data_IF_965322814693
#
_entry.id   IF_965322814693
#
_cell.length_a   1.000
_cell.length_b   1.000
_cell.length_c   1.000
_cell.angle_alpha   90.00
_cell.angle_beta   90.00
_cell.angle_gamma   90.00
#
_symmetry.space_group_name_H-M   'P 1'
#
loop_
_entity.id
_entity.type
_entity.pdbx_description
1 polymer ?
#
# COMPACT_ATOMS: atom_id res chain seq x y z
N UNK A 1 34.87 9.00 17.91
CA UNK A 1 34.65 7.40 18.20
C UNK A 1 33.17 7.35 19.46
N UNK A 2 31.85 7.26 19.24
CA UNK A 2 30.86 7.05 19.87
C UNK A 2 30.15 6.37 19.37
N UNK A 3 30.10 4.37 19.88
CA UNK A 3 29.32 3.29 19.28
C UNK A 3 28.04 3.70 19.91
N UNK A 4 26.81 3.73 19.05
CA UNK A 4 25.60 3.83 18.98
C UNK A 4 24.64 2.63 19.24
N UNK A 5 25.25 1.74 20.16
CA UNK A 5 24.33 0.42 20.80
C UNK A 5 22.71 0.56 20.68
N UNK A 6 21.84 0.32 19.62
CA UNK A 6 20.92 0.27 19.63
C UNK A 6 20.31 -1.09 20.66
N UNK A 7 20.05 -0.54 21.92
CA UNK A 7 19.58 -1.81 22.23
C UNK A 7 18.18 -1.69 22.32
N UNK A 8 17.82 -2.97 21.87
CA UNK A 8 16.46 -3.96 22.41
C UNK A 8 14.66 -3.35 22.00
N UNK A 9 14.41 -3.67 21.05
CA UNK A 9 13.18 -3.68 20.53
C UNK A 9 12.36 -4.74 19.61
N UNK A 10 13.22 -5.54 19.48
CA UNK A 10 12.44 -6.76 18.78
C UNK A 10 13.14 -7.64 19.37
N UNK A 11 12.85 -8.54 20.47
CA UNK A 11 12.84 -10.00 20.68
C UNK A 11 11.61 -10.45 21.19
N UNK A 12 11.10 -11.51 20.21
CA UNK A 12 10.01 -12.37 20.02
C UNK A 12 9.92 -13.13 21.09
N UNK A 13 10.33 -13.06 22.09
CA UNK A 13 10.19 -13.48 23.68
C UNK A 13 9.57 -13.44 24.64
N UNK A 14 7.76 -13.48 24.42
CA UNK A 14 7.46 -13.85 26.21
C UNK A 14 5.74 -13.68 25.61
N UNK A 15 5.31 -14.77 26.19
CA UNK A 15 4.17 -14.85 25.98
C UNK A 15 3.05 -14.68 27.08
N UNK A 16 2.14 -13.45 26.69
CA UNK A 16 1.00 -12.94 27.26
C UNK A 16 -0.24 -12.72 26.81
N UNK A 17 -1.19 -13.39 27.70
CA UNK A 17 -2.72 -13.86 27.38
C UNK A 17 -3.19 -13.09 26.76
N UNK A 18 -4.56 -13.81 25.94
CA UNK A 18 -5.85 -13.51 25.48
C UNK A 18 -6.37 -12.40 24.53
N UNK A 19 -5.62 -12.62 23.23
CA UNK A 19 -6.21 -12.23 22.23
C UNK A 19 -6.41 -13.26 21.10
N UNK A 20 -7.99 -13.86 21.16
CA UNK A 20 -8.94 -14.76 20.36
C UNK A 20 -8.84 -14.09 19.14
N UNK A 21 -7.87 -14.20 18.23
CA UNK A 21 -7.93 -14.05 16.57
C UNK A 21 -6.37 -14.47 15.94
N UNK A 22 -6.15 -15.40 15.79
CA UNK A 22 -4.64 -16.04 15.29
C UNK A 22 -4.30 -15.08 13.80
N UNK A 23 -5.21 -14.86 12.74
CA UNK A 23 -5.22 -14.14 12.07
C UNK A 23 -4.29 -12.64 11.81
N UNK A 24 -4.42 -12.04 13.09
CA UNK A 24 -3.85 -10.93 13.25
C UNK A 24 -2.45 -10.27 13.74
N UNK A 25 -2.06 -11.69 14.34
CA UNK A 25 -0.47 -11.73 14.50
C UNK A 25 0.36 -12.63 13.14
N UNK A 26 -0.50 -13.59 12.50
CA UNK A 26 0.23 -14.30 11.28
C UNK A 26 0.42 -12.99 10.37
N UNK A 27 -0.67 -11.97 10.46
CA UNK A 27 -0.49 -11.08 9.19
C UNK A 27 0.86 -10.13 9.71
N UNK A 28 0.72 -9.87 11.14
CA UNK A 28 1.46 -8.46 11.67
C UNK A 28 3.01 -9.29 11.60
N UNK A 29 3.66 -10.40 11.78
CA UNK A 29 4.59 -11.46 11.28
C UNK A 29 5.29 -11.13 10.01
N UNK A 30 4.00 -11.48 8.89
CA UNK A 30 4.46 -11.49 7.31
C UNK A 30 4.65 -9.87 7.11
N UNK A 31 3.64 -9.20 7.36
CA UNK A 31 4.11 -8.27 7.50
C UNK A 31 5.74 -7.20 7.53
N UNK A 32 5.97 -7.25 8.81
CA UNK A 32 7.14 -7.20 9.65
C UNK A 32 8.25 -7.82 8.39
N UNK A 33 7.85 -9.04 8.64
CA UNK A 33 9.35 -9.89 7.58
C UNK A 33 9.04 -9.42 6.22
N UNK A 34 8.41 -8.89 5.50
CA UNK A 34 7.96 -8.94 4.37
C UNK A 34 8.67 -6.99 3.57
N UNK A 35 8.67 -6.06 5.20
CA UNK A 35 9.32 -4.48 5.19
C UNK A 35 10.68 -4.92 5.17
N UNK A 36 10.77 -5.53 6.48
CA UNK A 36 12.42 -6.17 6.63
C UNK A 36 13.58 -6.38 5.46
N UNK A 37 12.89 -7.42 4.71
CA UNK A 37 13.99 -7.96 3.67
C UNK A 37 13.40 -7.96 2.19
N UNK A 38 12.68 -7.13 2.10
CA UNK A 38 12.52 -6.36 0.48
C UNK A 38 12.05 -5.31 0.39
N UNK A 39 11.59 -4.35 1.34
CA UNK A 39 11.50 -2.84 1.38
C UNK A 39 12.65 -2.20 1.53
N UNK A 40 13.50 -2.90 2.85
CA UNK A 40 15.09 -2.39 3.29
C UNK A 40 15.87 -2.61 2.46
N UNK A 41 15.47 -3.20 1.97
CA UNK A 41 16.75 -3.96 1.02
C UNK A 41 16.88 -3.27 -0.46
N UNK A 42 15.32 -2.76 -1.18
CA UNK A 42 15.79 -2.00 -2.44
C UNK A 42 16.31 -0.91 -2.10
N UNK A 43 15.47 -0.20 -0.59
CA UNK A 43 15.56 1.25 -0.24
C UNK A 43 17.28 1.66 -0.13
N UNK A 44 17.98 0.48 0.56
CA UNK A 44 19.48 0.78 0.14
C UNK A 44 20.08 0.45 -1.17
N UNK A 45 20.02 -0.09 -1.82
CA UNK A 45 20.12 -0.33 -3.28
C UNK A 45 20.59 0.81 -4.08
N UNK A 46 18.83 1.80 -3.56
CA UNK A 46 18.96 3.52 -4.36
C UNK A 46 19.46 4.14 -4.11
N UNK A 47 19.99 4.06 -2.71
CA UNK A 47 20.61 5.39 -2.36
C UNK A 47 21.94 6.23 -2.86
N UNK A 48 21.85 6.71 -4.07
CA UNK A 48 23.35 6.90 -4.71
C UNK A 48 22.75 8.38 -6.02
N UNK A 49 21.80 8.55 -5.51
CA UNK A 49 22.11 9.94 -6.25
C UNK A 49 20.76 11.05 -5.93
N UNK A 50 21.37 12.37 -5.56
CA UNK A 50 20.36 13.60 -5.08
C UNK A 50 19.34 13.41 -4.91
N UNK A 51 18.88 14.45 -3.71
CA UNK A 51 18.57 15.28 -3.20
C UNK A 51 16.92 15.50 -3.17
N UNK A 52 16.46 15.39 -2.23
CA UNK A 52 15.18 16.32 -2.04
C UNK A 52 14.82 16.07 -0.17
N UNK A 53 15.09 16.80 0.39
CA UNK A 53 14.29 16.96 1.66
C UNK A 53 12.76 16.27 2.21
N UNK A 54 12.05 15.89 1.62
CA UNK A 54 10.50 16.49 1.83
C UNK A 54 9.95 15.13 2.44
N UNK A 55 10.65 14.10 2.55
CA UNK A 55 9.99 12.59 2.40
C UNK A 55 10.15 12.43 3.47
N UNK A 56 11.19 12.68 4.80
CA UNK A 56 11.62 12.00 6.10
C UNK A 56 11.10 12.42 7.07
N UNK A 57 11.05 13.93 7.31
CA UNK A 57 10.46 14.33 8.31
C UNK A 57 8.92 13.82 8.72
N UNK A 58 7.78 13.79 7.71
CA UNK A 58 6.66 13.43 8.09
C UNK A 58 6.23 12.07 8.26
N UNK A 59 7.39 10.86 7.97
CA UNK A 59 7.16 9.64 8.30
C UNK A 59 7.52 9.66 9.73
N UNK A 60 9.00 10.63 10.53
CA UNK A 60 9.41 10.40 11.71
C UNK A 60 8.02 10.72 12.60
N UNK A 61 7.74 12.12 12.11
CA UNK A 61 6.90 12.86 13.30
C UNK A 61 5.80 11.94 13.62
N UNK A 62 5.03 10.81 12.63
CA UNK A 62 4.10 9.92 12.64
C UNK A 62 4.62 8.86 13.99
N UNK A 63 5.49 8.58 13.89
CA UNK A 63 5.87 7.56 14.49
C UNK A 63 6.18 7.62 16.10
N UNK A 64 6.25 9.13 16.11
CA UNK A 64 6.89 9.69 17.30
C UNK A 64 5.83 10.33 18.07
N UNK A 65 4.52 10.05 17.55
CA UNK A 65 3.36 10.47 18.04
C UNK A 65 2.46 9.20 19.19
N UNK A 66 3.17 8.17 18.98
CA UNK A 66 2.51 6.44 19.75
C UNK A 66 3.01 6.94 21.50
N UNK A 67 3.86 7.87 21.60
CA UNK A 67 4.62 7.67 23.24
C UNK A 67 4.48 8.90 24.24
N UNK A 68 3.19 9.95 23.68
CA UNK A 68 3.22 10.86 23.90
C UNK A 68 1.88 10.62 24.96
N UNK A 69 1.97 9.92 25.98
CA UNK A 69 1.04 10.21 27.23
C UNK A 69 1.43 11.44 28.63
N UNK A 70 0.82 12.72 28.08
CA UNK A 70 1.06 13.94 29.23
C UNK A 70 -0.69 14.30 28.50
N UNK A 71 -1.34 14.09 29.63
CA UNK A 71 -2.71 14.98 30.31
C UNK A 71 -3.24 16.21 30.84
N UNK A 72 -3.06 17.42 30.09
CA UNK A 72 -3.73 18.61 30.92
C UNK A 72 -3.80 19.81 30.28
N UNK A 73 -2.69 20.02 28.62
CA UNK A 73 -3.05 21.50 27.83
C UNK A 73 -2.82 21.26 26.63
N UNK A 74 -4.18 20.92 25.98
CA UNK A 74 -4.68 20.69 24.62
C UNK A 74 -5.71 21.05 24.57
N UNK A 75 -6.65 22.45 25.18
CA UNK A 75 -8.10 22.52 24.60
C UNK A 75 -8.23 23.83 23.89
N UNK A 76 -6.86 23.80 23.34
CA UNK A 76 -7.26 25.50 21.88
C UNK A 76 -6.36 24.87 20.89
N UNK A 77 -5.37 24.38 21.01
CA UNK A 77 -4.57 23.91 19.60
C UNK A 77 -5.36 22.43 18.92
N UNK A 78 -5.87 22.15 18.77
CA UNK A 78 -6.40 20.72 18.43
C UNK A 78 -7.15 20.83 17.19
N UNK A 79 -8.44 22.14 16.53
CA UNK A 79 -8.67 21.90 15.22
C UNK A 79 -7.54 22.36 14.46
N UNK A 80 -6.39 23.22 14.20
CA UNK A 80 -4.95 23.61 13.43
C UNK A 80 -4.25 21.94 12.70
N UNK A 81 -3.91 21.09 14.16
CA UNK A 81 -3.29 19.79 13.90
C UNK A 81 -3.91 19.05 13.21
N UNK A 82 -5.18 18.46 13.53
CA UNK A 82 -6.13 17.88 12.93
C UNK A 82 -6.28 17.85 11.58
N UNK A 83 -6.72 18.86 11.13
CA UNK A 83 -6.89 19.58 9.71
C UNK A 83 -5.84 19.56 8.73
N UNK A 84 -4.22 19.80 9.50
CA UNK A 84 -3.41 19.35 8.39
C UNK A 84 -3.01 18.09 7.96
N UNK A 85 -3.41 17.13 8.99
CA UNK A 85 -2.95 15.63 9.29
C UNK A 85 -4.13 15.26 8.11
N UNK A 86 -5.05 15.52 8.08
CA UNK A 86 -6.21 15.03 7.36
C UNK A 86 -5.56 15.60 5.68
N UNK A 87 -5.73 16.54 5.48
CA UNK A 87 -4.80 16.84 4.26
C UNK A 87 -3.62 16.62 3.72
N UNK A 88 -2.77 16.56 4.50
CA UNK A 88 -1.86 15.80 4.18
C UNK A 88 -1.86 14.00 3.99
N UNK A 89 -2.99 13.35 4.90
CA UNK A 89 -3.21 12.13 4.55
C UNK A 89 -4.04 11.46 3.24
N UNK A 90 -4.47 12.74 2.92
CA UNK A 90 -5.35 12.61 1.96
C UNK A 90 -4.75 13.39 0.47
N UNK A 91 -3.55 14.14 0.56
CA UNK A 91 -2.67 14.40 -0.83
C UNK A 91 -1.83 13.52 -0.67
N UNK A 92 -1.49 12.52 0.51
CA UNK A 92 -0.55 11.18 0.00
C UNK A 92 -0.94 9.86 -0.78
N UNK A 93 -2.22 9.74 -0.46
CA UNK A 93 -3.47 9.20 -0.68
C UNK A 93 -3.50 9.32 -2.43
N UNK A 94 -4.14 10.53 -2.73
CA UNK A 94 -4.59 11.06 -3.89
C UNK A 94 -2.62 11.06 -4.79
N UNK A 95 -1.62 11.28 -4.28
CA UNK A 95 -0.25 11.17 -5.07
C UNK A 95 0.32 9.33 -5.37
N UNK A 96 0.14 9.26 -4.08
CA UNK A 96 0.13 7.47 -4.40
C UNK A 96 -0.68 6.81 -5.48
N UNK A 97 -2.25 6.86 -5.45
CA UNK A 97 -2.86 6.88 -6.46
C UNK A 97 -2.66 7.31 -7.59
N UNK A 98 -2.12 8.61 -8.05
CA UNK A 98 -1.21 8.71 -9.29
C UNK A 98 -0.45 7.83 -9.83
N UNK A 99 0.69 7.39 -8.66
CA UNK A 99 1.18 6.99 -9.71
C UNK A 99 1.46 5.87 -9.48
N UNK A 100 0.45 4.91 -9.00
CA UNK A 100 -0.24 3.73 -8.80
C UNK A 100 -0.67 3.53 -10.55
N UNK A 101 -1.41 4.58 -10.53
CA UNK A 101 -2.64 4.47 -12.41
C UNK A 101 -1.57 4.38 -13.39
N UNK A 102 -0.35 5.34 -13.13
CA UNK A 102 0.47 5.41 -13.86
C UNK A 102 1.31 3.96 -14.30
N UNK A 103 1.69 3.72 -13.17
CA UNK A 103 2.24 2.09 -13.56
C UNK A 103 1.36 1.05 -13.88
N UNK A 104 -0.12 1.23 -13.51
CA UNK A 104 -1.05 0.50 -14.11
C UNK A 104 -1.57 0.46 -16.18
N UNK A 105 -1.28 1.91 -16.21
CA UNK A 105 -1.58 2.08 -17.67
C UNK A 105 0.12 1.39 -18.54
N UNK A 106 1.33 1.45 -17.00
CA UNK A 106 2.31 1.40 -18.22
C UNK A 106 2.24 -0.22 -18.51
N UNK A 107 1.69 -0.90 -17.37
CA UNK A 107 1.29 -2.10 -17.05
C UNK A 107 0.59 -2.90 -18.72
N UNK A 108 -1.00 -2.19 -18.24
CA UNK A 108 -1.74 -2.54 -19.67
C UNK A 108 -0.79 -2.15 -21.28
N UNK A 109 -0.48 -1.16 -21.23
CA UNK A 109 0.43 -0.47 -22.37
C UNK A 109 1.57 -1.67 -23.14
N UNK A 110 2.36 -2.61 -21.58
CA UNK A 110 3.43 -3.76 -22.67
C UNK A 110 2.49 -4.75 -22.52
N UNK A 111 1.71 -5.29 -21.81
CA UNK A 111 0.96 -6.51 -22.04
C UNK A 111 0.45 -6.73 -23.87
N UNK A 112 -0.95 -4.86 -23.79
CA UNK A 112 -0.98 -4.82 -24.88
C UNK A 112 0.22 -4.82 -26.30
N UNK A 113 1.00 -4.70 -26.31
CA UNK A 113 1.99 -4.82 -27.17
C UNK A 113 2.99 -5.97 -27.52
N UNK A 114 3.27 -6.66 -26.38
CA UNK A 114 3.73 -7.75 -25.73
C UNK A 114 2.90 -8.85 -26.86
N UNK A 115 1.57 -8.94 -26.68
CA UNK A 115 0.24 -9.64 -27.45
C UNK A 115 0.72 -9.59 -28.67
N UNK A 116 0.71 -8.16 -29.47
CA UNK A 116 0.65 -7.99 -30.41
C UNK A 116 2.21 -8.03 -31.10
N UNK A 117 3.29 -8.46 -30.31
CA UNK A 117 4.52 -8.77 -31.18
C UNK A 117 5.30 -9.60 -29.79
N UNK A 118 5.26 -10.78 -30.62
CA UNK A 118 6.17 -11.60 -29.71
C UNK A 118 7.43 -11.13 -29.41
N UNK A 119 8.03 -11.00 -30.07
CA UNK A 119 9.53 -10.18 -30.25
C UNK A 119 9.76 -8.72 -29.41
N UNK A 120 8.68 -8.27 -28.76
CA UNK A 120 8.84 -6.82 -28.09
C UNK A 120 9.22 -7.34 -26.91
N UNK A 121 10.44 -6.91 -26.54
CA UNK A 121 10.42 -6.27 -25.19
C UNK A 121 10.58 -5.22 -24.60
N UNK A 122 9.83 -5.01 -23.14
CA UNK A 122 9.53 -4.14 -22.62
C UNK A 122 10.47 -3.13 -22.24
N UNK A 123 10.90 -1.68 -21.36
CA UNK A 123 11.83 -1.38 -20.90
C UNK A 123 12.29 -1.46 -19.52
N UNK A 124 11.23 -2.45 -18.73
CA UNK A 124 11.64 -3.04 -17.50
C UNK A 124 12.08 -4.15 -17.45
N UNK A 125 12.12 -5.13 -18.77
CA UNK A 125 12.76 -6.40 -19.18
C UNK A 125 14.58 -5.74 -19.03
N UNK A 126 15.10 -6.28 -17.59
CA UNK A 126 16.73 -5.92 -16.98
C UNK A 126 17.26 -7.19 -17.23
N UNK A 127 16.92 -8.31 -17.31
CA UNK A 127 17.59 -9.77 -17.20
C UNK A 127 16.97 -10.70 -17.71
N UNK A 128 17.13 -12.24 -18.07
CA UNK A 128 16.14 -13.23 -18.21
C UNK A 128 15.42 -13.10 -16.83
N UNK A 129 15.97 -13.04 -15.69
CA UNK A 129 14.79 -13.64 -14.46
C UNK A 129 14.51 -12.23 -14.01
N UNK A 130 14.69 -11.36 -14.68
CA UNK A 130 13.78 -9.60 -13.83
C UNK A 130 12.85 -9.22 -15.28
N UNK A 131 12.07 -9.99 -15.80
CA UNK A 131 11.36 -9.68 -17.29
C UNK A 131 9.46 -8.93 -16.90
N UNK A 132 9.03 -8.15 -16.86
CA UNK A 132 7.44 -7.87 -16.93
C UNK A 132 7.18 -7.99 -17.80
N UNK A 133 7.38 -8.15 -18.83
CA UNK A 133 7.06 -8.92 -20.12
C UNK A 133 6.31 -10.33 -19.85
N UNK A 134 7.32 -11.09 -19.71
CA UNK A 134 7.14 -12.82 -19.07
C UNK A 134 6.08 -12.39 -18.18
N UNK A 135 6.31 -12.14 -16.79
CA UNK A 135 5.00 -11.78 -16.10
C UNK A 135 3.41 -11.46 -16.73
N UNK A 136 3.58 -10.61 -17.59
CA UNK A 136 2.16 -10.12 -17.97
C UNK A 136 1.59 -11.27 -19.37
N UNK A 137 2.37 -11.50 -20.29
CA UNK A 137 1.90 -12.63 -21.13
C UNK A 137 2.06 -13.76 -20.42
N UNK A 138 1.57 -14.14 -19.10
CA UNK A 138 1.82 -15.04 -18.43
C UNK A 138 0.07 -15.80 -18.57
N UNK A 139 -0.64 -16.38 -18.13
CA UNK A 139 -1.79 -16.74 -17.51
C UNK A 139 -2.30 -15.94 -16.31
N UNK A 140 -1.73 -15.41 -15.44
CA UNK A 140 -1.75 -14.54 -14.67
C UNK A 140 -2.41 -13.21 -14.61
N UNK A 141 -1.25 -12.62 -15.68
CA UNK A 141 -1.22 -11.32 -16.26
C UNK A 141 -2.88 -11.18 -16.62
N UNK A 142 -4.36 -12.12 -17.11
CA UNK A 142 -5.51 -11.60 -16.83
C UNK A 142 -6.18 -12.08 -16.09
N UNK A 143 -7.04 -11.38 -15.73
CA UNK A 143 -8.20 -11.63 -14.64
C UNK A 143 -7.91 -12.17 -13.51
N UNK A 144 -6.29 -12.26 -12.92
CA UNK A 144 -5.63 -12.29 -11.86
C UNK A 144 -5.72 -14.00 -11.93
N UNK A 145 -5.65 -14.38 -13.61
CA UNK A 145 -5.78 -16.21 -13.09
C UNK A 145 -6.93 -16.56 -12.72
N UNK A 146 -7.98 -16.06 -11.82
CA UNK A 146 -8.83 -16.62 -11.55
C UNK A 146 -10.29 -16.48 -12.01
N UNK A 147 -10.06 -15.32 -12.99
CA UNK A 147 -11.34 -15.36 -13.89
C UNK A 147 -11.63 -16.57 -15.02
N UNK A 148 -10.38 -16.49 -15.37
CA UNK A 148 -10.62 -18.08 -16.64
C UNK A 148 -11.54 -18.97 -16.52
N UNK A 149 -11.06 -19.81 -15.24
CA UNK A 149 -11.39 -20.67 -14.69
C UNK A 149 -13.13 -20.67 -13.99
N UNK A 150 -13.17 -19.52 -13.80
CA UNK A 150 -14.49 -19.57 -12.86
C UNK A 150 -15.58 -18.76 -13.41
N UNK A 151 -15.32 -17.61 -14.71
CA UNK A 151 -15.75 -17.30 -15.34
C UNK A 151 -16.42 -17.93 -16.54
N UNK A 152 -14.92 -17.79 -17.22
CA UNK A 152 -15.02 -18.64 -18.63
C UNK A 152 -14.07 -17.65 -19.15
N UNK A 153 -12.81 -18.40 -20.03
CA UNK A 153 -11.85 -17.65 -20.91
C UNK A 153 -12.61 -16.53 -21.71
N UNK A 154 -14.38 -16.95 -22.09
CA UNK A 154 -14.59 -15.68 -23.16
C UNK A 154 -15.47 -14.48 -22.56
N UNK A 155 -15.24 -14.60 -21.37
CA UNK A 155 -15.83 -13.53 -20.38
C UNK A 155 -15.42 -12.25 -20.64
N UNK A 156 -16.74 -11.60 -20.77
CA UNK A 156 -15.88 -9.91 -20.90
C UNK A 156 -15.24 -9.56 -19.39
N UNK A 157 -14.91 -9.99 -17.92
CA UNK A 157 -13.99 -9.71 -17.18
C UNK A 157 -12.66 -10.57 -17.56
N UNK A 158 -12.24 -10.75 -18.46
CA UNK A 158 -10.97 -11.88 -18.86
C UNK A 158 -9.88 -10.05 -19.39
N UNK A 159 -9.73 -9.25 -18.68
CA UNK A 159 -9.42 -8.22 -19.54
C UNK A 159 -7.81 -8.65 -18.60
N UNK A 160 -6.53 -7.54 -19.13
CA UNK A 160 -5.40 -7.76 -18.83
C UNK A 160 -5.33 -6.93 -17.21
N UNK A 161 -4.89 -7.59 -16.42
CA UNK A 161 -4.32 -6.84 -14.99
C UNK A 161 -4.71 -5.52 -14.82
N UNK A 162 -3.85 -4.53 -15.74
CA UNK A 162 -3.41 -3.34 -15.82
C UNK A 162 -4.49 -2.31 -15.95
N UNK A 163 -5.98 -2.83 -16.45
CA UNK A 163 -7.27 -2.33 -16.18
C UNK A 163 -7.62 -2.23 -15.14
N UNK A 164 -7.34 -3.41 -14.39
CA UNK A 164 -8.62 -3.24 -13.38
C UNK A 164 -7.24 -2.54 -12.27
N UNK A 165 -6.22 -2.57 -12.34
CA UNK A 165 -5.69 -1.26 -11.63
C UNK A 165 -5.84 0.35 -12.21
N UNK A 166 -5.80 0.42 -13.23
CA UNK A 166 -6.50 1.76 -13.84
C UNK A 166 -7.49 2.46 -13.18
N UNK A 167 -8.51 1.47 -13.20
CA UNK A 167 -10.04 1.34 -12.37
C UNK A 167 -9.79 1.84 -11.23
N UNK A 168 -9.18 0.92 -10.02
CA UNK A 168 -9.08 0.48 -9.08
C UNK A 168 -8.06 2.27 -8.47
N UNK A 169 -7.19 2.34 -9.41
CA UNK A 169 -6.21 3.95 -8.64
C UNK A 169 -7.48 5.01 -8.67
N UNK A 170 -8.08 5.40 -10.07
CA UNK A 170 -8.75 6.00 -10.05
C UNK A 170 -10.28 6.00 -9.09
N UNK A 171 -10.78 5.00 -9.07
CA UNK A 171 -11.61 4.45 -7.71
C UNK A 171 -11.60 5.57 -6.36
N UNK A 172 -10.12 4.85 -6.04
CA UNK A 172 -9.07 5.08 -4.52
C UNK A 172 -8.95 6.52 -4.94
N UNK A 173 -8.28 7.05 -5.58
CA UNK A 173 -8.01 8.89 -5.73
C UNK A 173 -9.35 9.74 -5.48
N UNK A 174 -10.54 9.01 -6.40
CA UNK A 174 -11.67 9.92 -6.38
C UNK A 174 -12.63 9.88 -4.97
N UNK A 175 -12.38 8.78 -3.94
CA UNK A 175 -13.07 8.70 -3.10
C UNK A 175 -12.04 8.81 -1.64
N UNK A 176 -11.32 9.22 -2.15
CA UNK A 176 -9.65 9.99 -0.68
C UNK A 176 -10.60 11.58 -0.84
N UNK A 177 -11.05 12.21 -1.86
CA UNK A 177 -11.32 13.40 -1.50
C UNK A 177 -12.81 13.55 -0.61
N UNK A 178 -12.96 12.34 -0.27
CA UNK A 178 -14.43 12.68 0.42
C UNK A 178 -13.59 12.32 1.93
N UNK A 179 -14.61 13.13 2.94
CA UNK A 179 -14.18 12.93 4.66
C UNK A 179 -15.48 12.72 4.80
N UNK A 180 -16.59 11.75 4.61
CA UNK A 180 -17.16 10.99 4.93
C UNK A 180 -16.40 9.93 5.88
N UNK A 181 -16.84 9.76 6.71
CA UNK A 181 -16.78 8.48 7.68
C UNK A 181 -17.23 7.01 6.64
N UNK A 182 -18.01 6.81 6.26
CA UNK A 182 -18.15 5.85 6.09
C UNK A 182 -17.74 5.52 4.40
N UNK A 183 -17.41 6.57 3.50
CA UNK A 183 -16.83 6.79 2.33
C UNK A 183 -15.37 6.35 3.02
N UNK A 184 -14.83 6.27 3.74
CA UNK A 184 -13.34 6.25 4.18
C UNK A 184 -13.03 5.35 4.67
N UNK A 185 -14.20 4.67 5.63
CA UNK A 185 -14.12 3.17 5.46
C UNK A 185 -14.39 2.13 4.52
N UNK A 186 -14.82 2.46 3.30
CA UNK A 186 -15.00 1.73 2.30
C UNK A 186 -13.69 1.78 1.09
N UNK A 187 -13.07 3.17 1.47
CA UNK A 187 -11.74 3.47 1.28
C UNK A 187 -10.73 2.34 1.30
N UNK A 188 -11.02 2.30 2.76
CA UNK A 188 -9.66 1.36 3.43
C UNK A 188 -9.70 0.03 3.38
N UNK A 189 -11.59 -0.28 3.28
CA UNK A 189 -11.54 -1.60 2.57
C UNK A 189 -11.23 -2.58 1.53
N UNK A 190 -11.35 -1.13 0.69
CA UNK A 190 -11.12 -1.80 -0.95
C UNK A 190 -9.71 -1.10 -1.33
N UNK A 191 -8.41 -0.56 -0.32
CA UNK A 191 -7.26 -0.92 -0.06
C UNK A 191 -6.87 -2.13 0.54
N UNK A 192 -7.46 -2.43 1.33
CA UNK A 192 -7.22 -3.78 1.95
C UNK A 192 -7.45 -4.74 1.25
N UNK A 193 -8.73 -4.86 0.45
CA UNK A 193 -8.77 -6.27 -0.21
C UNK A 193 -7.62 -6.04 -1.67
N UNK A 194 -6.94 -4.67 -1.88
CA UNK A 194 -6.29 -4.95 -2.93
C UNK A 194 -5.03 -5.05 -2.27
N UNK A 195 -4.62 -5.62 -1.13
CA UNK A 195 -3.45 -5.61 -0.30
C UNK A 195 -3.31 -7.12 -0.29
N UNK A 196 -4.42 -7.39 -0.14
CA UNK A 196 -4.50 -8.99 -0.18
C UNK A 196 -4.30 -9.67 -1.33
N UNK A 197 -5.20 -9.11 -2.73
CA UNK A 197 -4.27 -9.88 -3.71
C UNK A 197 -3.11 -9.54 -4.17
N UNK A 198 -3.02 -8.24 -3.92
CA UNK A 198 -0.86 -8.09 -3.86
C UNK A 198 -0.17 -9.17 -3.35
N UNK A 199 -0.64 -9.94 -2.20
CA UNK A 199 0.16 -10.63 -1.34
C UNK A 199 -0.10 -12.12 -2.84
N UNK A 200 -1.25 -12.22 -3.31
CA UNK A 200 -1.59 -13.48 -3.82
C UNK A 200 -0.72 -13.26 -5.11
N UNK A 201 -0.60 -11.95 -5.78
CA UNK A 201 0.70 -12.12 -7.23
C UNK A 201 2.16 -12.35 -6.63
N UNK A 202 2.18 -11.25 -5.70
CA UNK A 202 3.22 -11.78 -4.57
C UNK A 202 4.11 -13.33 -4.90
N UNK A 203 2.62 -13.92 -3.94
CA UNK A 203 3.21 -15.14 -3.78
C UNK A 203 3.47 -16.37 -5.80
N UNK A 204 2.50 -15.92 -6.62
CA UNK A 204 2.59 -16.31 -7.71
C UNK A 204 3.70 -16.02 -8.52
N UNK A 205 4.22 -14.83 -8.54
CA UNK A 205 5.81 -14.22 -9.05
C UNK A 205 6.87 -15.12 -8.54
N UNK A 206 6.86 -15.32 -6.80
CA UNK A 206 7.87 -15.80 -6.56
C UNK A 206 8.07 -17.72 -6.54
N UNK A 207 6.60 -18.09 -6.67
CA UNK A 207 6.86 -19.75 -6.20
C UNK A 207 6.36 -20.61 -7.79
N UNK A 208 5.24 -19.94 -8.45
CA UNK A 208 4.84 -20.24 -10.08
C UNK A 208 5.75 -19.65 -11.12
N UNK A 209 5.61 -18.27 -11.69
CA UNK A 209 7.13 -17.93 -12.79
C UNK A 209 8.28 -17.75 -12.34
N UNK A 210 8.82 -17.37 -10.90
CA UNK A 210 10.47 -17.50 -10.29
C UNK A 210 11.14 -16.24 -11.11
N UNK A 211 10.18 -15.04 -11.47
CA UNK A 211 10.49 -13.92 -11.98
C UNK A 211 10.14 -12.65 -11.48
N UNK A 212 11.17 -11.95 -11.42
CA UNK A 212 10.97 -10.51 -10.66
C UNK A 212 10.42 -9.60 -11.59
N UNK A 213 9.52 -8.95 -11.37
CA UNK A 213 8.75 -8.04 -12.39
C UNK A 213 9.03 -6.54 -11.06
N UNK A 214 9.38 -5.67 -11.59
CA UNK A 214 9.98 -4.11 -10.82
C UNK A 214 8.93 -3.23 -10.58
N UNK A 215 7.86 -3.37 -11.82
CA UNK A 215 6.58 -2.79 -12.02
C UNK A 215 5.60 -3.35 -10.78
N UNK A 216 5.91 -4.69 -10.64
CA UNK A 216 4.57 -5.32 -9.76
C UNK A 216 5.15 -5.49 -8.55
N UNK A 217 6.41 -5.30 -8.20
CA UNK A 217 7.13 -5.38 -6.69
C UNK A 217 6.83 -3.32 -5.92
N UNK A 218 7.18 -2.59 -7.30
CA UNK A 218 6.35 -1.19 -6.96
C UNK A 218 4.66 -0.95 -6.80
N UNK A 219 4.25 -1.24 -7.79
CA UNK A 219 2.49 -1.33 -6.88
C UNK A 219 2.11 -1.96 -5.89
N UNK A 220 3.06 -3.29 -5.34
CA UNK A 220 2.63 -3.81 -4.33
C UNK A 220 3.19 -3.05 -3.22
N UNK A 221 4.19 -2.22 -2.94
CA UNK A 221 4.90 -0.70 -2.53
C UNK A 221 3.55 0.10 -1.88
N UNK A 222 3.30 0.49 -3.18
CA UNK A 222 2.33 1.91 -3.54
C UNK A 222 1.12 1.17 -2.94
N UNK A 223 0.26 0.08 -2.81
CA UNK A 223 -0.57 -0.31 -2.38
C UNK A 223 -0.33 -0.53 -0.80
N UNK A 224 1.07 -0.73 -0.37
CA UNK A 224 0.87 -1.38 0.96
C UNK A 224 1.25 0.22 1.97
N UNK A 225 1.78 1.42 1.29
CA UNK A 225 1.98 2.61 2.02
C UNK A 225 0.27 3.62 1.88
N UNK A 226 -0.74 2.82 0.74
CA UNK A 226 -1.73 3.38 0.69
C UNK A 226 -2.69 2.78 2.08
N UNK A 227 -2.36 2.03 2.17
CA UNK A 227 -2.98 1.20 3.15
C UNK A 227 -2.70 1.61 4.35
N UNK A 228 -1.05 1.69 5.11
CA UNK A 228 -0.72 2.81 6.21
C UNK A 228 -1.71 4.00 6.47
N UNK A 229 -1.92 5.23 5.13
CA UNK A 229 -2.30 6.46 5.05
C UNK A 229 -4.01 6.05 5.05
N UNK A 230 -4.53 5.20 4.77
CA UNK A 230 -6.23 5.17 5.16
C UNK A 230 -6.34 5.15 6.22
N UNK A 231 -5.61 4.18 6.81
CA UNK A 231 -6.03 3.41 8.29
C UNK A 231 -5.61 4.79 8.99
N UNK A 232 -5.18 5.85 8.81
CA UNK A 232 -4.21 7.29 9.59
C UNK A 232 -5.19 7.89 9.60
N UNK A 233 -5.68 8.52 8.13
CA UNK A 233 -6.99 8.70 7.39
C UNK A 233 -8.42 8.75 8.70
N UNK A 234 -8.40 7.26 8.37
CA UNK A 234 -9.67 6.54 8.87
C UNK A 234 -9.89 6.56 10.46
N UNK A 235 -8.58 6.43 11.22
CA UNK A 235 -8.72 6.73 12.74
C UNK A 235 -8.63 8.15 13.05
N UNK A 236 -8.22 9.34 12.18
CA UNK A 236 -8.22 10.88 12.54
C UNK A 236 -10.14 11.10 12.23
N UNK A 237 -10.50 10.40 11.31
CA UNK A 237 -11.99 11.05 10.90
C UNK A 237 -13.09 10.10 12.53
N UNK A 238 -12.59 8.63 12.37
CA UNK A 238 -13.55 8.45 13.73
C UNK A 238 -12.96 9.30 14.97
N UNK A 239 -11.78 9.66 15.18
CA UNK A 239 -11.71 10.56 16.81
C UNK A 239 -12.55 11.80 16.58
N UNK A 240 -12.73 12.50 15.45
CA UNK A 240 -13.57 13.76 15.32
C UNK A 240 -15.01 13.68 15.67
N UNK A 241 -15.54 12.56 14.77
CA UNK A 241 -17.25 11.61 14.81
C UNK A 241 -17.40 11.65 16.32
N UNK A 242 -16.61 11.25 17.10
CA UNK A 242 -16.75 10.89 18.45
C UNK A 242 -16.79 12.30 19.30
N UNK A 243 -15.73 13.27 19.17
CA UNK A 243 -15.42 14.46 19.94
C UNK A 243 -17.41 15.25 19.79
N UNK A 244 -17.60 15.87 18.12
CA UNK A 244 -18.33 16.02 17.66
C UNK A 244 -19.96 15.69 18.87
N UNK A 245 -19.90 14.18 18.90
CA UNK A 245 -21.29 13.95 19.34
C UNK A 245 -20.70 14.18 20.86
N UNK A 246 -19.99 14.38 21.59
CA UNK A 246 -19.88 14.53 23.01
C UNK A 246 -20.17 16.09 23.16
N UNK A 247 -19.40 16.78 22.44
CA UNK A 247 -19.97 18.13 22.36
C UNK A 247 -21.26 18.41 22.09
N UNK A 248 -22.12 17.94 21.47
CA UNK A 248 -23.18 17.80 21.12
C UNK A 248 -24.32 17.55 22.53
N UNK A 249 -23.73 16.44 22.95
CA UNK A 249 -24.48 15.90 24.37
C UNK A 249 -24.45 16.60 25.52
N UNK A 250 -23.03 17.92 25.52
CA UNK A 250 -23.11 18.83 26.52
C UNK A 250 -23.66 20.12 26.43
N UNK A 251 -24.86 20.04 25.40
CA UNK A 251 -25.42 21.64 24.79
C UNK A 251 -26.92 21.37 25.47
#
# INVERSE_FOLDING_TARGET
ATSLRLVGAFDCSLPLPFVRSGVAYHLRCALGNFVRRYVLRSLLSAGSSSSTPFTCSTICISLSGIFSKNSKVRAMSSSSSSSNCKYSCTAGLVGLSFAGFLLSLYTSYVEIRAERDHSYEAMCDISERISCTKVFTSPYGRGFGLVGPLLGHDSPLNIPNGFFGIFYYFLVAGLSFSNNIRITRLTTYLIGLSNVLSLYLAYLLYFVLEDLCVVCVSTYAVNFISLILAVQKGQILVREDQVMRVMQKDR
#
